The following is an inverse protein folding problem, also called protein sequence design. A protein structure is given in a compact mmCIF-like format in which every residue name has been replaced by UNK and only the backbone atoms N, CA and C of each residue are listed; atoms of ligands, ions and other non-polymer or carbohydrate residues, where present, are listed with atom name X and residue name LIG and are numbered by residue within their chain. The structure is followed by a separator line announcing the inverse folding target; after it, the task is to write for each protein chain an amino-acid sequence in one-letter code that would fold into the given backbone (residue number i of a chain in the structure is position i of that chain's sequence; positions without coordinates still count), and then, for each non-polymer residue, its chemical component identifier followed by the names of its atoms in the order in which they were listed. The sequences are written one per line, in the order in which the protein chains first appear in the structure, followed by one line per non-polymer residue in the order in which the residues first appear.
data_IF_570604931488
#
_entry.id   IF_570604931488
#
_cell.length_a   1.000
_cell.length_b   1.000
_cell.length_c   1.000
_cell.angle_alpha   90.00
_cell.angle_beta   90.00
_cell.angle_gamma   90.00
#
_symmetry.space_group_name_H-M   'P 1'
#
loop_
_entity.id
_entity.type
_entity.pdbx_description
1 polymer ?
#
# COMPACT_ATOMS: atom_id res chain seq x y z
N UNK A 1 -2.58 -31.68 14.42
CA UNK A 1 -2.29 -31.16 13.05
C UNK A 1 -3.19 -29.97 13.08
N UNK A 2 -3.29 -28.86 14.07
CA UNK A 2 -4.05 -27.46 13.28
C UNK A 2 -3.57 -26.92 12.00
N UNK A 3 -3.98 -27.39 10.68
CA UNK A 3 -3.70 -25.82 9.62
C UNK A 3 -4.28 -24.54 10.02
N UNK A 4 -3.20 -23.69 10.53
CA UNK A 4 -2.89 -22.06 10.60
C UNK A 4 -3.69 -21.67 9.13
N UNK A 5 -4.44 -21.23 8.72
CA UNK A 5 -5.08 -20.42 7.69
C UNK A 5 -4.33 -19.25 7.84
N UNK A 6 -3.95 -18.94 5.92
CA UNK A 6 -3.19 -17.45 5.76
C UNK A 6 -3.79 -16.19 5.44
N UNK A 7 -3.69 -15.71 6.30
CA UNK A 7 -3.94 -14.44 6.32
C UNK A 7 -5.08 -13.55 5.06
N UNK A 8 -6.16 -13.67 5.75
CA UNK A 8 -7.43 -13.34 5.40
C UNK A 8 -8.03 -11.79 5.28
N UNK A 9 -7.21 -10.87 4.39
CA UNK A 9 -7.53 -9.63 4.06
C UNK A 9 -8.42 -9.47 3.16
N UNK A 10 -9.90 -8.92 2.50
CA UNK A 10 -9.99 -8.83 1.31
C UNK A 10 -8.98 -8.76 -0.14
N UNK A 11 -8.25 -7.61 0.51
CA UNK A 11 -6.98 -7.55 -0.17
C UNK A 11 -5.84 -8.98 -0.76
N UNK A 12 -5.68 -9.70 0.50
CA UNK A 12 -5.03 -10.99 0.54
C UNK A 12 -5.02 -12.25 0.45
N UNK A 13 -6.40 -11.97 0.71
CA UNK A 13 -7.38 -13.37 1.20
C UNK A 13 -7.44 -14.54 0.11
N UNK A 14 -7.00 -14.12 -0.97
CA UNK A 14 -7.14 -14.61 -2.49
C UNK A 14 -6.20 -14.73 -3.51
N UNK A 15 -4.49 -14.42 -2.83
CA UNK A 15 -3.54 -14.72 -3.62
C UNK A 15 -3.06 -15.69 -3.46
N UNK A 16 -3.62 -16.77 -3.74
CA UNK A 16 -2.94 -18.46 -4.18
C UNK A 16 -2.74 -18.76 -5.58
N UNK A 17 -2.04 -18.16 -5.96
CA UNK A 17 -1.68 -17.57 -7.37
C UNK A 17 -2.92 -17.25 -8.61
N UNK A 18 -2.27 -16.93 -9.59
CA UNK A 18 -1.42 -16.13 -10.13
C UNK A 18 -1.00 -14.76 -9.36
N UNK A 19 0.32 -14.11 -9.83
CA UNK A 19 0.75 -13.26 -9.57
C UNK A 19 -0.13 -11.89 -9.76
N UNK A 20 -0.60 -11.34 -8.55
CA UNK A 20 -1.73 -10.55 -8.69
C UNK A 20 -1.49 -9.33 -9.47
N UNK A 21 -2.16 -8.87 -11.05
CA UNK A 21 -1.74 -8.20 -11.57
C UNK A 21 -2.41 -7.13 -11.17
N UNK A 22 -1.96 -5.70 -10.52
CA UNK A 22 -2.46 -4.69 -9.66
C UNK A 22 -2.26 -3.13 -10.98
N UNK A 23 -3.00 -2.09 -10.84
CA UNK A 23 -2.82 -1.05 -11.09
C UNK A 23 -2.61 0.00 -10.16
N UNK A 24 -2.25 1.14 -9.47
CA UNK A 24 -2.31 1.78 -8.35
C UNK A 24 -2.33 3.26 -9.49
N UNK A 25 -2.62 4.27 -8.83
CA UNK A 25 -3.19 5.32 -9.17
C UNK A 25 -2.58 6.40 -7.91
N UNK A 26 -1.53 7.25 -8.26
CA UNK A 26 -1.58 8.29 -7.10
C UNK A 26 -2.27 9.82 -7.90
N UNK A 27 -2.79 10.44 -7.06
CA UNK A 27 -4.15 11.65 -7.79
C UNK A 27 -3.03 12.60 -6.76
N UNK A 28 -2.50 13.92 -7.60
CA UNK A 28 -2.52 14.92 -6.55
C UNK A 28 -3.20 16.38 -7.41
N UNK A 29 -4.50 16.47 -6.83
CA UNK A 29 -5.25 17.20 -7.63
C UNK A 29 -4.33 18.86 -7.12
N UNK A 30 -3.55 19.38 -6.32
CA UNK A 30 -3.23 20.65 -6.53
C UNK A 30 -1.55 20.57 -6.06
N UNK A 31 -1.02 20.48 -7.14
CA UNK A 31 0.36 20.04 -7.04
C UNK A 31 0.82 22.04 -7.83
N UNK A 32 1.59 22.27 -6.80
CA UNK A 32 1.85 23.90 -7.07
C UNK A 32 2.96 23.84 -7.81
N UNK A 33 3.09 24.83 -9.44
CA UNK A 33 4.25 24.67 -10.15
C UNK A 33 5.12 26.40 -9.85
N UNK A 34 6.13 26.04 -9.90
CA UNK A 34 6.94 26.98 -9.31
C UNK A 34 7.35 28.22 -10.25
N UNK A 35 6.89 27.79 -11.35
CA UNK A 35 6.82 29.03 -13.03
C UNK A 35 5.24 29.84 -12.63
N UNK A 36 4.47 29.94 -11.65
CA UNK A 36 3.38 30.83 -12.05
C UNK A 36 2.50 30.56 -10.81
N UNK A 37 1.85 30.11 -9.70
CA UNK A 37 1.20 29.85 -8.86
C UNK A 37 -0.04 29.58 -9.37
N UNK A 38 -0.38 28.35 -10.61
CA UNK A 38 -1.18 27.94 -11.57
C UNK A 38 -1.30 26.51 -10.47
N UNK A 39 -2.61 25.83 -10.01
CA UNK A 39 -2.86 24.57 -9.87
C UNK A 39 -2.85 23.86 -10.85
N UNK A 40 -1.65 22.63 -11.16
CA UNK A 40 -1.65 22.10 -11.71
C UNK A 40 -2.41 20.35 -10.57
N UNK A 41 -2.71 19.22 -11.73
CA UNK A 41 -3.40 18.15 -11.86
C UNK A 41 -2.38 17.31 -12.27
N UNK A 42 -2.07 16.43 -10.91
CA UNK A 42 -1.13 15.14 -11.34
C UNK A 42 -1.69 13.91 -10.93
N UNK A 43 -1.84 13.02 -12.36
CA UNK A 43 -1.76 11.40 -11.90
C UNK A 43 -0.68 10.92 -12.55
N UNK A 44 -0.42 10.21 -11.07
CA UNK A 44 0.93 8.86 -11.88
C UNK A 44 0.53 7.22 -11.26
N UNK A 45 0.53 6.50 -12.53
CA UNK A 45 0.08 5.20 -12.64
C UNK A 45 0.64 4.36 -12.46
N UNK A 46 1.19 3.30 -12.03
CA UNK A 46 1.91 1.69 -12.47
C UNK A 46 0.57 1.10 -12.95
N UNK A 47 1.17 0.64 -14.36
CA UNK A 47 0.13 -0.10 -14.77
C UNK A 47 0.72 -1.50 -15.20
N UNK A 48 -0.26 -2.67 -15.16
CA UNK A 48 0.44 -3.95 -15.00
C UNK A 48 1.30 -4.35 -14.04
N UNK A 49 1.23 -4.02 -12.80
CA UNK A 49 2.27 -4.32 -11.80
C UNK A 49 1.92 -5.53 -11.20
N UNK A 50 2.86 -6.19 -11.19
CA UNK A 50 3.37 -7.51 -10.17
C UNK A 50 3.12 -7.21 -8.67
N UNK A 51 2.09 -7.93 -8.04
CA UNK A 51 2.74 -7.56 -6.51
C UNK A 51 3.74 -8.58 -6.20
N UNK A 52 4.77 -8.12 -5.18
CA UNK A 52 5.85 -9.23 -4.99
C UNK A 52 5.52 -9.39 -3.03
N UNK A 53 5.43 -10.54 -2.67
CA UNK A 53 5.38 -10.39 -1.14
C UNK A 53 7.05 -10.00 -0.54
N UNK A 54 7.01 -8.99 0.18
CA UNK A 54 8.06 -8.89 0.96
C UNK A 54 8.79 -9.88 1.98
N UNK A 55 10.26 -10.17 2.11
CA UNK A 55 10.96 -11.23 3.09
C UNK A 55 10.31 -10.70 4.09
N UNK A 56 10.25 -11.94 5.33
CA UNK A 56 10.06 -11.72 6.88
C UNK A 56 11.15 -10.68 7.37
N UNK A 57 12.42 -10.82 7.18
CA UNK A 57 13.23 -9.61 7.68
C UNK A 57 13.12 -8.17 7.35
N UNK A 58 12.53 -7.85 6.15
CA UNK A 58 12.23 -6.86 5.69
C UNK A 58 10.47 -6.65 6.40
N UNK A 59 9.91 -7.15 7.06
CA UNK A 59 8.44 -7.13 8.03
C UNK A 59 8.83 -7.05 9.24
N UNK A 60 9.78 -7.69 9.33
CA UNK A 60 10.24 -7.69 11.11
C UNK A 60 11.40 -5.69 11.13
N UNK A 61 11.85 -5.11 9.67
CA UNK A 61 12.61 -3.93 9.99
C UNK A 61 11.10 -2.91 10.10
N UNK A 62 10.34 -3.14 9.05
CA UNK A 62 9.39 -2.16 8.90
C UNK A 62 8.21 -2.59 10.46
N UNK A 63 8.08 -3.41 11.01
CA UNK A 63 7.45 -3.80 12.30
C UNK A 63 8.22 -2.88 13.52
N UNK A 64 9.31 -2.64 13.53
CA UNK A 64 10.20 -2.11 14.53
C UNK A 64 10.01 -0.46 14.64
N UNK A 65 9.65 -0.18 13.07
CA UNK A 65 9.65 1.03 12.74
C UNK A 65 7.94 1.56 13.06
N UNK A 66 7.05 0.54 13.44
CA UNK A 66 5.95 1.10 13.73
C UNK A 66 5.06 2.03 14.89
N UNK A 67 4.70 2.57 14.95
CA UNK A 67 4.05 3.51 16.69
C UNK A 67 3.39 2.50 17.17
N UNK A 68 2.89 2.80 18.42
CA UNK A 68 2.30 1.99 19.15
C UNK A 68 0.71 1.70 18.72
N UNK A 69 0.49 2.84 18.17
CA UNK A 69 -1.31 2.71 17.91
C UNK A 69 -1.29 1.72 16.27
N UNK A 70 -0.10 1.62 15.54
CA UNK A 70 -0.07 0.51 14.26
C UNK A 70 0.11 -0.53 14.93
N UNK A 71 0.79 -1.22 15.79
CA UNK A 71 1.19 -2.04 16.47
C UNK A 71 0.19 -3.04 16.88
N UNK A 72 -0.54 -2.08 17.93
CA UNK A 72 -1.94 -2.54 18.33
C UNK A 72 -3.25 -2.87 17.53
N UNK A 73 -3.19 -2.04 16.02
CA UNK A 73 -3.56 -1.90 15.23
C UNK A 73 -3.48 -3.47 14.64
N UNK A 74 -2.24 -4.03 13.88
CA UNK A 74 -1.92 -5.24 13.92
C UNK A 74 -2.51 -6.34 14.65
N UNK A 75 -3.14 -6.28 16.00
CA UNK A 75 -3.84 -7.43 16.86
C UNK A 75 -4.82 -7.62 16.91
N UNK A 76 -5.38 -5.86 17.24
CA UNK A 76 -7.07 -6.13 17.68
C UNK A 76 -7.88 -5.98 16.64
N UNK A 77 -7.25 -5.09 15.60
CA UNK A 77 -8.86 -4.88 14.62
C UNK A 77 -8.44 -5.99 13.52
N UNK A 78 -9.73 -6.68 13.31
CA UNK A 78 -9.80 -7.93 11.66
C UNK A 78 -9.72 -6.80 10.83
N UNK A 79 -8.95 -7.08 9.96
CA UNK A 79 -9.05 -5.52 8.36
C UNK A 79 -10.05 -6.71 7.16
N UNK A 80 -11.20 -5.07 7.06
CA UNK A 80 -12.31 -5.70 6.33
C UNK A 80 -13.26 -6.93 6.64
N UNK A 81 -13.22 -6.76 8.09
CA UNK A 81 -14.25 -7.69 8.68
C UNK A 81 -15.17 -6.61 9.20
N UNK A 82 -16.93 -6.91 9.48
CA UNK A 82 -17.88 -5.80 9.94
C UNK A 82 -16.83 -5.96 11.79
N UNK A 83 -17.58 -5.09 12.14
CA UNK A 83 -17.14 -5.53 13.65
C UNK A 83 -18.51 -4.71 14.87
N UNK A 84 -18.10 -4.53 15.72
CA UNK A 84 -18.94 -4.39 17.33
C UNK A 84 -17.38 -3.17 17.12
N UNK A 85 -18.66 -1.93 17.50
CA UNK A 85 -17.54 -0.77 17.97
C UNK A 85 -16.87 -0.71 19.46
N UNK A 86 -18.07 -1.52 20.52
CA UNK A 86 -18.28 -1.48 21.89
C UNK A 86 -16.90 -2.57 22.03
N UNK A 87 -17.49 -3.40 21.27
CA UNK A 87 -16.10 -4.93 21.66
C UNK A 87 -15.15 -4.35 20.87
N UNK A 88 -14.90 -3.88 19.97
CA UNK A 88 -13.38 -3.47 19.58
C UNK A 88 -12.91 -2.49 20.21
N UNK A 89 -13.14 -1.38 21.12
CA UNK A 89 -12.91 -0.27 21.64
C UNK A 89 -12.39 -1.41 23.07
N UNK A 90 -13.67 -1.85 23.44
CA UNK A 90 -13.31 -2.73 24.72
C UNK A 90 -11.60 -3.65 24.97
N UNK A 91 -11.59 -4.31 23.69
CA UNK A 91 -10.41 -4.92 23.09
C UNK A 91 -9.32 -4.50 23.17
N UNK A 92 -9.19 -3.16 22.41
CA UNK A 92 -8.22 -2.34 22.40
C UNK A 92 -7.60 -1.61 24.02
N UNK A 93 -8.65 -1.59 24.62
CA UNK A 93 -8.36 -0.53 25.78
C UNK A 93 -7.78 -1.81 26.74
N UNK A 94 -8.23 -2.55 26.77
CA UNK A 94 -7.61 -4.39 27.35
C UNK A 94 -6.45 -4.20 27.10
N UNK A 95 -6.33 -4.43 25.89
CA UNK A 95 -4.32 -4.34 25.19
C UNK A 95 -3.68 -3.83 25.32
N UNK A 96 -4.12 -2.42 25.48
CA UNK A 96 -3.08 -1.47 26.15
C UNK A 96 -2.37 -1.23 27.35
N UNK A 97 -3.55 -1.82 27.93
CA UNK A 97 -3.59 -1.87 29.68
C UNK A 97 -2.70 -3.01 29.89
N UNK A 98 -2.71 -4.15 29.49
CA UNK A 98 -1.88 -5.28 29.62
C UNK A 98 -0.56 -4.97 29.03
N UNK A 99 -0.61 -4.06 27.73
CA UNK A 99 0.94 -3.85 27.41
C UNK A 99 1.75 -2.91 28.68
N UNK A 100 0.91 -1.83 28.66
CA UNK A 100 1.48 -0.85 29.65
C UNK A 100 1.82 -1.09 30.92
N UNK A 101 0.88 -2.20 30.94
CA UNK A 101 1.11 -2.93 32.71
C UNK A 101 2.50 -4.20 32.71
N UNK A 102 2.79 -4.76 31.77
CA UNK A 102 3.58 -5.71 31.40
C UNK A 102 5.28 -5.03 31.04
N UNK A 103 4.78 -4.08 30.20
CA UNK A 103 6.27 -3.46 29.73
C UNK A 103 6.88 -4.16 29.03
N UNK A 104 6.39 -5.41 28.30
CA UNK A 104 6.85 -6.43 27.19
C UNK A 104 6.64 -5.55 25.93
N UNK A 105 7.54 -5.82 24.77
CA UNK A 105 7.54 -5.77 23.54
C UNK A 105 6.35 -6.24 22.69
N UNK A 106 5.75 -5.45 21.60
CA UNK A 106 4.91 -5.99 21.56
C UNK A 106 4.78 -7.16 19.62
N UNK A 107 5.09 -8.40 20.02
CA UNK A 107 5.65 -9.26 18.75
C UNK A 107 4.73 -8.77 17.56
N UNK A 108 5.03 -9.08 16.19
CA UNK A 108 5.01 -8.90 14.96
C UNK A 108 4.04 -9.62 14.79
N UNK A 109 2.68 -9.44 14.33
CA UNK A 109 1.77 -10.62 13.90
C UNK A 109 1.82 -11.16 12.67
N UNK A 110 1.65 -12.70 12.85
CA UNK A 110 1.61 -13.81 11.30
C UNK A 110 0.70 -12.79 10.43
N UNK A 111 -0.36 -12.01 10.72
CA UNK A 111 -0.91 -11.26 9.54
C UNK A 111 -0.17 -10.23 9.06
N UNK A 112 0.84 -9.68 9.52
CA UNK A 112 1.22 -8.40 9.08
C UNK A 112 2.38 -8.90 7.84
N UNK A 113 1.47 -8.36 6.91
CA UNK A 113 2.06 -8.73 5.53
C UNK A 113 2.58 -7.75 5.06
N UNK A 114 3.63 -7.61 3.47
CA UNK A 114 4.00 -6.09 2.77
C UNK A 114 4.32 -6.69 1.67
N UNK A 115 3.71 -5.69 0.72
CA UNK A 115 3.94 -6.38 -0.90
C UNK A 115 4.99 -4.95 -1.58
N UNK A 116 5.64 -5.00 -2.24
CA UNK A 116 6.42 -4.51 -3.50
C UNK A 116 5.90 -4.66 -4.74
N UNK A 117 5.09 -3.43 -5.57
CA UNK A 117 4.33 -3.54 -6.92
C UNK A 117 5.72 -3.54 -7.81
N UNK A 118 5.64 -3.79 -9.05
CA UNK A 118 6.82 -4.24 -10.10
C UNK A 118 5.85 -3.46 -11.41
N UNK A 119 5.74 -2.38 -11.74
CA UNK A 119 5.27 -1.72 -12.86
C UNK A 119 5.83 -2.37 -14.18
N UNK A 120 4.85 -2.37 -14.71
CA UNK A 120 5.26 -2.78 -16.55
C UNK A 120 5.23 -1.89 -17.36
N UNK A 121 4.48 -0.64 -16.98
CA UNK A 121 4.30 0.64 -17.12
C UNK A 121 4.17 2.18 -15.78
N UNK A 122 5.09 2.43 -16.14
CA UNK A 122 4.84 4.06 -15.46
C UNK A 122 3.95 4.78 -16.73
N UNK A 123 2.58 5.57 -16.00
CA UNK A 123 2.35 6.64 -16.85
C UNK A 123 1.62 8.16 -15.98
N UNK A 124 2.23 9.07 -16.68
CA UNK A 124 2.35 10.49 -15.95
C UNK A 124 1.73 11.55 -16.73
N UNK A 125 0.51 11.77 -16.07
CA UNK A 125 -0.28 12.80 -16.75
C UNK A 125 -0.45 14.21 -15.96
N UNK A 126 -0.29 15.20 -16.59
CA UNK A 126 -0.49 16.63 -15.88
C UNK A 126 -1.26 17.64 -16.53
N UNK A 127 -2.15 17.72 -15.90
CA UNK A 127 -3.25 18.49 -16.29
C UNK A 127 -3.24 20.11 -15.76
N UNK A 128 -3.23 21.37 -16.61
CA UNK A 128 -3.08 22.85 -16.14
C UNK A 128 -4.39 23.01 -16.57
N UNK A 129 -4.77 24.22 -16.09
CA UNK A 129 -5.99 24.79 -16.33
C UNK A 129 -6.18 25.51 -17.43
N UNK A 130 -6.56 25.23 -18.55
CA UNK A 130 -6.50 25.95 -19.70
C UNK A 130 -5.59 25.43 -20.81
N UNK A 131 -4.44 24.48 -19.96
CA UNK A 131 -3.46 24.15 -21.13
C UNK A 131 -4.30 22.82 -21.62
N UNK A 132 -3.04 22.22 -22.91
CA UNK A 132 -3.40 20.78 -23.01
C UNK A 132 -2.82 20.28 -22.38
N UNK A 133 -3.03 19.02 -21.26
CA UNK A 133 -2.43 17.91 -20.54
C UNK A 133 -1.45 17.21 -21.32
N UNK A 134 -0.35 17.40 -20.80
CA UNK A 134 1.10 16.46 -21.20
C UNK A 134 1.13 14.94 -20.05
N UNK A 135 1.08 13.82 -20.99
CA UNK A 135 1.19 12.63 -20.69
C UNK A 135 2.07 11.76 -21.28
N UNK A 136 2.80 11.15 -20.16
CA UNK A 136 4.50 10.62 -20.96
C UNK A 136 4.26 9.42 -19.94
N UNK A 137 4.99 8.35 -21.08
CA UNK A 137 4.74 6.59 -20.11
C UNK A 137 6.30 6.41 -20.54
N UNK A 138 6.57 6.01 -19.32
CA UNK A 138 7.72 4.57 -19.48
C UNK A 138 7.22 3.26 -19.97
N UNK A 139 7.69 2.28 -20.48
CA UNK A 139 7.46 1.12 -20.54
C UNK A 139 7.99 0.00 -20.93
N UNK A 140 8.17 -0.97 -20.00
CA UNK A 140 9.28 -1.83 -19.64
C UNK A 140 9.19 -3.17 -21.04
N UNK A 141 10.36 -2.58 -21.53
CA UNK A 141 10.66 -3.59 -23.05
C UNK A 141 10.77 -5.34 -22.64
N UNK A 142 10.77 -6.51 -23.25
CA UNK A 142 10.62 -7.68 -23.66
C UNK A 142 12.50 -7.85 -22.77
N UNK A 143 13.44 -6.71 -23.31
CA UNK A 143 14.68 -6.93 -23.28
C UNK A 143 15.31 -6.47 -21.79
N UNK A 144 14.58 -5.79 -21.03
CA UNK A 144 14.61 -5.49 -19.63
C UNK A 144 14.59 -4.01 -19.65
N UNK A 145 14.55 -3.03 -20.33
CA UNK A 145 15.25 -1.89 -20.85
C UNK A 145 13.86 -0.90 -20.56
N UNK A 146 13.67 -0.19 -20.49
CA UNK A 146 12.52 1.14 -19.89
C UNK A 146 12.80 1.82 -21.58
N UNK A 147 11.73 2.25 -22.13
CA UNK A 147 11.56 3.41 -23.45
C UNK A 147 10.25 4.25 -23.15
N UNK A 148 10.77 5.58 -23.54
CA UNK A 148 9.50 6.60 -22.82
C UNK A 148 9.34 6.95 -24.11
N UNK A 149 7.78 7.92 -24.00
CA UNK A 149 7.09 8.15 -25.25
C UNK A 149 6.19 9.27 -24.06
N UNK A 150 5.55 10.68 -25.20
CA UNK A 150 4.64 11.23 -24.88
C UNK A 150 3.15 9.76 -25.52
N UNK A 151 2.10 10.03 -25.05
CA UNK A 151 0.98 9.82 -25.10
C UNK A 151 -0.21 10.66 -25.81
N UNK A 152 -1.47 10.59 -26.69
CA UNK A 152 -1.84 11.33 -26.34
C UNK A 152 -2.89 11.34 -25.11
N UNK A 153 -3.45 12.04 -25.08
CA UNK A 153 -4.59 12.34 -23.48
C UNK A 153 -5.55 11.72 -24.25
#
# INVERSE_FOLDING_TARGET
MCSTSPIDTRATAKISRPIPKASITFYLPLVKDDAGGKDTTWQVRLIGATAVELPESEMDALWDKEDLPAKIRGHVFPCGEPVDYDQLKLKHDTFLREHLTSGKPIERPASYTGWKFQPQRWDFLKVGQGLIADRFQYRLQSNGKWESMHVST
#
